data_IF_176148095082
#
_entry.id   IF_176148095082
#
_cell.length_a   1.000
_cell.length_b   1.000
_cell.length_c   1.000
_cell.angle_alpha   90.00
_cell.angle_beta   90.00
_cell.angle_gamma   90.00
#
_symmetry.space_group_name_H-M   'P 1'
#
loop_
_entity.id
_entity.type
_entity.pdbx_description
1 polymer ?
#
# COMPACT_ATOMS: atom_id res chain seq x y z
N UNK A 1 19.14 -30.65 -15.54
CA UNK A 1 20.41 -29.49 -14.71
C UNK A 1 19.03 -28.54 -14.88
N UNK A 2 18.56 -27.72 -16.07
CA UNK A 2 17.91 -26.61 -15.84
C UNK A 2 17.08 -26.44 -15.15
N UNK A 3 15.92 -27.38 -15.67
CA UNK A 3 14.31 -27.21 -14.85
C UNK A 3 14.44 -27.33 -13.58
N UNK A 4 15.23 -27.71 -13.07
CA UNK A 4 15.29 -27.91 -11.49
C UNK A 4 15.70 -26.90 -10.91
N UNK A 5 17.05 -25.81 -11.24
CA UNK A 5 17.15 -24.45 -10.86
C UNK A 5 15.80 -24.05 -10.71
N UNK A 6 15.45 -23.82 -12.62
CA UNK A 6 14.02 -22.82 -12.69
C UNK A 6 13.25 -23.09 -11.54
N UNK A 7 12.66 -24.33 -11.16
CA UNK A 7 11.35 -24.51 -10.27
C UNK A 7 11.70 -24.30 -8.96
N UNK A 8 13.30 -24.58 -8.35
CA UNK A 8 13.76 -24.12 -7.28
C UNK A 8 13.67 -22.75 -7.14
N UNK A 9 13.82 -21.37 -7.74
CA UNK A 9 13.43 -20.48 -7.87
C UNK A 9 12.46 -20.21 -7.90
N UNK A 10 11.49 -20.52 -8.56
CA UNK A 10 10.13 -20.32 -8.63
C UNK A 10 9.55 -20.53 -6.91
N UNK A 11 9.72 -21.83 -6.56
CA UNK A 11 9.58 -22.23 -5.30
C UNK A 11 9.57 -21.05 -4.42
N UNK A 12 10.83 -20.93 -3.84
CA UNK A 12 11.71 -19.89 -3.29
C UNK A 12 10.96 -18.39 -3.63
N UNK A 13 10.49 -18.12 -4.71
CA UNK A 13 9.99 -16.56 -4.60
C UNK A 13 8.85 -16.23 -4.56
N UNK A 14 7.95 -17.97 -4.69
CA UNK A 14 6.67 -17.99 -4.24
C UNK A 14 6.64 -17.73 -2.55
N UNK A 15 7.75 -18.82 -1.82
CA UNK A 15 7.85 -18.95 -0.50
C UNK A 15 7.91 -17.26 0.37
N UNK A 16 8.54 -16.74 -0.77
CA UNK A 16 8.98 -15.49 0.08
C UNK A 16 7.92 -14.38 0.18
N UNK A 17 6.85 -14.53 -1.61
CA UNK A 17 6.21 -14.05 -1.47
C UNK A 17 4.75 -13.91 -0.56
N UNK A 18 4.77 -15.18 -0.31
CA UNK A 18 3.28 -16.04 0.95
C UNK A 18 4.20 -15.25 2.09
N UNK A 19 5.38 -15.60 2.51
CA UNK A 19 5.82 -14.90 3.66
C UNK A 19 5.80 -13.67 4.05
N UNK A 20 5.92 -12.41 3.13
CA UNK A 20 5.91 -10.71 2.93
C UNK A 20 4.27 -10.77 3.29
N UNK A 21 3.59 -11.76 2.78
CA UNK A 21 1.56 -11.47 2.77
C UNK A 21 1.91 -11.79 4.31
N UNK A 22 1.83 -13.04 4.83
CA UNK A 22 1.53 -13.47 6.05
C UNK A 22 2.02 -13.10 7.30
N UNK A 23 3.60 -12.09 6.72
CA UNK A 23 3.90 -10.71 7.82
C UNK A 23 3.27 -9.90 7.73
N UNK A 24 2.77 -8.83 6.93
CA UNK A 24 1.67 -8.26 6.73
C UNK A 24 0.33 -7.93 7.19
N UNK A 25 0.32 -9.27 7.33
CA UNK A 25 -1.09 -9.37 8.23
C UNK A 25 -0.75 -9.74 9.60
N UNK A 26 -0.04 -9.40 10.16
CA UNK A 26 0.49 -10.19 11.24
C UNK A 26 0.18 -8.62 12.55
N UNK A 27 -0.75 -9.28 13.46
CA UNK A 27 -0.77 -8.28 14.53
C UNK A 27 0.01 -6.95 14.38
N UNK A 28 1.20 -6.67 14.63
CA UNK A 28 2.42 -5.80 14.86
C UNK A 28 2.63 -5.10 13.58
N UNK A 29 1.78 -5.52 12.24
CA UNK A 29 2.21 -4.43 11.05
C UNK A 29 1.04 -4.16 10.73
N UNK A 30 -0.48 -5.06 10.81
CA UNK A 30 -1.74 -4.63 10.40
C UNK A 30 -2.28 -3.42 10.43
N UNK A 31 -1.60 -2.84 11.59
CA UNK A 31 -2.52 -1.76 11.53
C UNK A 31 -1.57 -0.05 11.01
N UNK A 32 -0.49 0.07 10.56
CA UNK A 32 0.39 0.31 10.09
C UNK A 32 0.54 0.49 8.83
N UNK A 33 -0.07 -0.67 8.05
CA UNK A 33 -0.38 -0.75 6.49
C UNK A 33 -2.24 -0.66 6.32
N UNK A 34 -2.71 -0.68 7.24
CA UNK A 34 -4.32 0.23 7.24
C UNK A 34 -4.12 1.69 7.13
N UNK A 35 -3.72 2.59 8.12
CA UNK A 35 -3.43 3.47 8.06
C UNK A 35 -2.71 4.39 6.64
N UNK A 36 -1.36 3.71 6.47
CA UNK A 36 -1.18 4.08 4.83
C UNK A 36 -2.03 3.76 4.00
N UNK A 37 -2.88 2.50 3.84
CA UNK A 37 -3.92 2.82 2.80
C UNK A 37 -4.87 3.79 3.04
N UNK A 38 -4.88 4.69 3.93
CA UNK A 38 -5.95 5.53 3.96
C UNK A 38 -5.50 7.06 3.58
N UNK A 39 -4.00 7.29 3.44
CA UNK A 39 -2.81 8.61 3.17
C UNK A 39 -3.76 9.21 1.72
N UNK A 40 -4.61 8.97 0.58
CA UNK A 40 -4.97 9.62 -0.23
C UNK A 40 -6.27 10.15 -0.18
N UNK A 41 -6.59 9.14 0.97
CA UNK A 41 -8.55 9.10 1.56
C UNK A 41 -8.35 9.87 2.20
N UNK A 42 -7.94 10.18 3.43
CA UNK A 42 -8.04 10.84 4.54
C UNK A 42 -7.63 12.67 4.30
N UNK A 43 -7.64 12.83 3.27
CA UNK A 43 -7.57 14.48 2.70
C UNK A 43 -8.95 14.75 2.38
N UNK A 44 -9.57 15.84 3.16
CA UNK A 44 -10.40 16.52 2.95
C UNK A 44 -10.96 16.40 1.60
N UNK A 45 -12.14 16.14 1.46
CA UNK A 45 -12.89 16.03 -0.17
C UNK A 45 -12.45 17.26 -1.15
N UNK A 46 -11.84 17.26 -2.16
CA UNK A 46 -11.40 18.50 -3.08
C UNK A 46 -12.76 19.19 -3.49
N UNK A 47 -14.01 18.32 -3.34
CA UNK A 47 -14.95 19.11 -2.97
C UNK A 47 -16.34 19.89 -1.90
N UNK A 48 -15.53 20.04 -0.85
CA UNK A 48 -15.82 20.91 -0.24
C UNK A 48 -15.67 22.39 -0.48
N UNK A 49 -16.31 23.38 -0.35
CA UNK A 49 -17.09 25.03 -0.60
C UNK A 49 -15.25 25.66 -1.39
N UNK A 50 -15.19 25.35 -2.25
CA UNK A 50 -13.66 26.02 -2.66
C UNK A 50 -13.24 27.07 -1.81
N UNK A 51 -12.11 27.19 -1.20
CA UNK A 51 -11.74 28.64 -1.05
C UNK A 51 -11.54 29.76 -1.56
N UNK A 52 -12.97 30.44 -1.88
CA UNK A 52 -13.42 31.29 -2.17
C UNK A 52 -12.58 32.76 -1.93
N UNK A 53 -11.49 32.91 -1.69
CA UNK A 53 -10.71 33.87 -0.42
C UNK A 53 -9.32 34.01 -1.50
N UNK A 54 -9.56 34.39 -2.76
CA UNK A 54 -7.96 34.68 -3.19
C UNK A 54 -8.22 35.78 -4.50
N UNK A 55 -9.62 35.61 -4.69
CA UNK A 55 -9.92 36.09 -6.26
C UNK A 55 -10.66 37.71 -5.47
N UNK A 56 -11.31 38.09 -4.62
CA UNK A 56 -11.71 39.50 -5.34
C UNK A 56 -11.51 40.33 -3.78
N UNK A 57 -9.90 40.68 -4.40
CA UNK A 57 -9.84 42.38 -4.08
C UNK A 57 -10.71 43.22 -4.62
N UNK A 58 -10.71 44.38 -3.98
CA UNK A 58 -11.72 45.57 -4.95
C UNK A 58 -10.39 46.46 -5.12
#
# INVERSE_FOLDING_TARGET
MMGYLSALITVLSMGTFLGIVWWAWSSHRQSANRESALLPFALPDEDGPAQQDGAMQP
#
